data_IF_433790205773
#
_entry.id   IF_433790205773
#
_cell.length_a   1.000
_cell.length_b   1.000
_cell.length_c   1.000
_cell.angle_alpha   90.00
_cell.angle_beta   90.00
_cell.angle_gamma   90.00
#
_symmetry.space_group_name_H-M   'P 1'
#
loop_
_entity.id
_entity.type
_entity.pdbx_description
1 polymer ?
#
# COMPACT_ATOMS: atom_id res chain seq x y z
N UNK A 1 -13.16 35.09 -63.59
CA UNK A 1 -12.93 35.15 -62.85
C UNK A 1 -13.23 34.43 -61.55
N UNK A 2 -14.69 34.68 -61.53
CA UNK A 2 -16.00 34.48 -60.32
C UNK A 2 -15.79 32.64 -59.79
N UNK A 3 -15.87 31.96 -60.68
CA UNK A 3 -15.44 30.77 -61.07
C UNK A 3 -14.85 29.74 -60.33
N UNK A 4 -13.16 30.69 -60.18
CA UNK A 4 -11.82 30.26 -59.75
C UNK A 4 -12.75 30.54 -58.53
N UNK A 5 -12.59 31.25 -58.17
CA UNK A 5 -13.02 31.65 -56.77
C UNK A 5 -13.58 30.57 -55.55
N UNK A 6 -14.66 30.51 -56.60
CA UNK A 6 -15.75 29.52 -56.06
C UNK A 6 -15.23 27.87 -56.02
N UNK A 7 -14.12 27.45 -57.02
CA UNK A 7 -13.65 26.22 -56.91
C UNK A 7 -12.53 26.24 -55.69
N UNK A 8 -11.77 27.40 -55.22
CA UNK A 8 -10.84 27.44 -54.34
C UNK A 8 -11.46 27.34 -52.96
N UNK A 9 -12.89 27.70 -52.99
CA UNK A 9 -13.25 27.71 -52.00
C UNK A 9 -14.17 25.95 -51.21
N UNK A 10 -14.47 25.47 -52.56
CA UNK A 10 -14.40 24.38 -52.24
C UNK A 10 -13.29 23.39 -52.06
N UNK A 11 -12.08 23.73 -52.59
CA UNK A 11 -10.85 23.10 -52.20
C UNK A 11 -10.33 23.29 -50.56
N UNK A 12 -10.35 24.60 -49.89
CA UNK A 12 -10.06 24.97 -48.97
C UNK A 12 -11.19 23.99 -47.45
N UNK A 13 -12.57 24.07 -48.24
CA UNK A 13 -13.27 23.56 -47.48
C UNK A 13 -13.16 21.25 -47.19
N UNK A 14 -12.76 21.23 -48.42
CA UNK A 14 -12.40 19.03 -48.57
C UNK A 14 -11.54 19.33 -47.91
N UNK A 15 -10.25 20.55 -47.74
CA UNK A 15 -9.13 20.12 -46.89
C UNK A 15 -9.97 20.22 -45.63
N UNK A 16 -10.49 20.93 -44.99
CA UNK A 16 -10.73 20.99 -43.79
C UNK A 16 -11.48 20.04 -43.09
N UNK A 17 -12.49 19.57 -43.66
CA UNK A 17 -13.40 18.03 -44.07
C UNK A 17 -11.94 16.96 -43.66
N UNK A 18 -10.93 16.80 -44.32
CA UNK A 18 -10.30 15.91 -44.36
C UNK A 18 -9.48 15.90 -43.35
N UNK A 19 -8.85 17.24 -42.60
CA UNK A 19 -8.25 17.40 -41.45
C UNK A 19 -9.37 16.87 -40.23
N UNK A 20 -10.29 17.21 -40.63
CA UNK A 20 -11.45 16.26 -39.34
C UNK A 20 -11.54 15.04 -39.04
N UNK A 21 -11.08 14.06 -40.50
CA UNK A 21 -11.15 13.02 -40.36
C UNK A 21 -10.26 11.96 -40.36
N UNK A 22 -8.74 13.09 -39.95
CA UNK A 22 -7.38 12.59 -39.61
C UNK A 22 -7.19 12.68 -38.01
N UNK A 23 -8.06 12.81 -37.21
CA UNK A 23 -8.13 12.51 -35.58
C UNK A 23 -8.25 10.70 -35.21
N UNK A 24 -6.85 10.54 -34.88
CA UNK A 24 -6.56 9.46 -34.48
C UNK A 24 -6.91 9.55 -33.28
N UNK A 25 -7.50 8.04 -32.97
CA UNK A 25 -7.70 8.17 -31.61
C UNK A 25 -6.55 8.25 -30.53
N UNK A 26 -6.43 9.90 -29.65
CA UNK A 26 -5.49 9.79 -29.00
C UNK A 26 -6.19 9.35 -27.51
N UNK A 27 -5.44 7.96 -27.54
CA UNK A 27 -5.91 7.12 -26.09
C UNK A 27 -5.23 8.05 -24.83
N UNK A 28 -6.23 9.38 -24.59
CA UNK A 28 -5.98 9.71 -23.59
C UNK A 28 -6.35 9.21 -22.38
N UNK A 29 -5.90 8.69 -21.47
CA UNK A 29 -6.01 8.15 -19.80
C UNK A 29 -7.22 8.94 -19.48
N UNK A 30 -7.96 8.17 -18.88
CA UNK A 30 -8.96 8.24 -18.44
C UNK A 30 -9.37 8.80 -16.94
N UNK A 31 -9.45 10.37 -17.33
CA UNK A 31 -9.30 11.61 -16.49
C UNK A 31 -10.53 12.57 -16.67
N UNK A 32 -11.59 12.09 -17.82
CA UNK A 32 -12.44 13.41 -18.53
C UNK A 32 -13.51 13.65 -17.33
N UNK A 33 -13.24 14.85 -16.42
CA UNK A 33 -14.43 15.71 -15.82
C UNK A 33 -14.55 15.16 -14.28
N UNK A 34 -13.61 14.92 -13.64
CA UNK A 34 -13.89 14.81 -12.13
C UNK A 34 -13.73 16.31 -12.29
N UNK A 35 -14.67 16.69 -10.90
CA UNK A 35 -14.87 18.27 -10.46
C UNK A 35 -13.57 18.84 -10.09
N UNK A 36 -13.09 20.11 -10.88
CA UNK A 36 -11.99 20.67 -10.22
C UNK A 36 -13.12 21.11 -9.10
N UNK A 37 -12.48 21.21 -7.65
CA UNK A 37 -13.13 21.77 -6.21
C UNK A 37 -14.23 23.32 -7.11
N UNK A 38 -15.49 22.87 -6.57
CA UNK A 38 -16.23 23.93 -6.92
C UNK A 38 -15.89 24.80 -6.04
N UNK A 39 -15.31 24.79 -4.86
CA UNK A 39 -15.27 25.64 -4.09
C UNK A 39 -13.90 27.20 -3.73
N UNK A 40 -13.13 26.62 -4.69
CA UNK A 40 -12.10 27.71 -5.18
C UNK A 40 -12.95 29.20 -5.45
N UNK A 41 -13.86 29.74 -5.27
CA UNK A 41 -14.26 30.50 -5.29
C UNK A 41 -15.58 30.92 -4.15
N UNK A 42 -14.97 31.88 -3.24
CA UNK A 42 -15.76 32.53 -2.39
C UNK A 42 -16.99 32.40 -1.56
N UNK A 43 -16.11 31.44 -0.12
CA UNK A 43 -17.08 31.10 0.87
C UNK A 43 -16.09 30.72 2.30
N UNK A 44 -16.56 31.36 3.14
CA UNK A 44 -15.75 32.02 4.80
C UNK A 44 -15.40 30.27 4.95
N UNK A 45 -13.43 31.35 6.03
CA UNK A 45 -12.71 29.96 5.64
C UNK A 45 -12.81 28.89 6.82
N UNK A 46 -14.04 28.31 6.89
CA UNK A 46 -14.37 27.42 7.69
C UNK A 46 -14.29 25.66 6.78
N UNK A 47 -14.48 25.96 5.91
CA UNK A 47 -15.20 24.79 4.56
C UNK A 47 -13.91 23.85 4.28
N UNK A 48 -12.83 24.22 4.55
CA UNK A 48 -11.72 23.50 3.68
C UNK A 48 -10.97 22.36 4.03
N UNK A 49 -11.42 21.70 4.98
CA UNK A 49 -11.27 20.25 5.52
C UNK A 49 -11.96 19.13 5.54
N UNK A 50 -12.20 18.63 4.88
CA UNK A 50 -13.00 17.03 4.58
C UNK A 50 -12.90 15.84 3.99
N UNK A 51 -13.29 14.93 4.21
CA UNK A 51 -13.20 13.79 3.63
C UNK A 51 -14.46 12.50 3.46
N UNK A 52 -14.26 11.64 2.70
CA UNK A 52 -15.55 11.03 2.18
C UNK A 52 -15.26 9.25 2.82
N UNK A 53 -15.80 8.48 3.33
CA UNK A 53 -15.35 6.94 3.16
C UNK A 53 -16.03 6.30 1.99
N UNK A 54 -16.77 6.90 1.12
CA UNK A 54 -17.37 6.56 -0.42
C UNK A 54 -16.05 6.36 -1.19
N UNK A 55 -15.20 7.23 -1.22
CA UNK A 55 -13.87 7.62 -1.95
C UNK A 55 -12.96 6.72 -1.17
N UNK A 56 -12.48 4.88 -1.71
CA UNK A 56 -11.80 4.59 -0.92
C UNK A 56 -11.10 3.81 -2.23
N UNK A 57 -9.81 3.26 -1.67
CA UNK A 57 -8.48 2.36 -2.74
C UNK A 57 -7.89 1.94 -1.61
N UNK A 58 -6.65 0.99 -2.49
CA UNK A 58 -5.25 1.31 -1.78
C UNK A 58 -4.62 1.55 -2.57
N UNK A 59 -3.25 1.59 -1.98
CA UNK A 59 -1.66 1.75 -2.47
C UNK A 59 -1.39 0.39 -2.56
N UNK A 60 -1.13 -0.05 -3.64
CA UNK A 60 -0.43 -0.92 -3.94
C UNK A 60 0.96 -1.47 -4.16
N UNK A 61 2.38 -2.20 -2.90
CA UNK A 61 3.47 -2.28 -4.00
C UNK A 61 3.81 -3.56 -3.58
N UNK A 62 4.69 -3.84 -4.34
CA UNK A 62 5.35 -5.33 -4.47
C UNK A 62 6.76 -5.18 -4.33
N UNK A 63 7.46 -6.13 -3.30
CA UNK A 63 8.88 -6.38 -3.37
C UNK A 63 9.48 -7.55 -3.33
N UNK A 64 10.97 -7.77 -3.54
CA UNK A 64 11.20 -9.00 -3.66
C UNK A 64 12.53 -8.87 -3.13
N UNK A 65 12.76 -9.92 -2.31
CA UNK A 65 14.43 -9.77 -1.55
C UNK A 65 15.38 -10.94 -1.94
N UNK A 66 16.32 -11.77 -2.74
CA UNK A 66 16.73 -12.68 -2.89
C UNK A 66 17.55 -13.04 -1.71
N UNK A 67 18.13 -14.11 -2.16
CA UNK A 67 18.35 -15.36 -1.04
C UNK A 67 19.67 -15.17 -1.73
N UNK A 68 20.47 -14.14 -1.31
CA UNK A 68 21.90 -14.03 -2.24
C UNK A 68 23.10 -13.60 -1.08
N UNK A 69 24.43 -14.13 -1.50
CA UNK A 69 25.51 -13.49 -0.92
C UNK A 69 25.64 -13.87 0.72
N UNK A 70 24.73 -15.27 1.10
CA UNK A 70 24.20 -15.95 2.07
C UNK A 70 23.80 -15.07 3.10
N UNK A 71 22.87 -13.94 2.92
CA UNK A 71 22.01 -13.31 3.11
C UNK A 71 20.10 -13.75 2.93
N UNK A 72 19.64 -14.28 4.13
CA UNK A 72 18.03 -14.75 3.60
C UNK A 72 17.52 -13.26 3.44
N UNK A 73 16.40 -13.71 2.77
CA UNK A 73 15.29 -12.66 1.83
C UNK A 73 14.84 -11.21 2.93
N UNK A 74 14.79 -12.39 4.58
CA UNK A 74 14.25 -11.85 5.79
C UNK A 74 14.99 -11.16 6.40
N UNK A 75 16.70 -11.11 6.40
CA UNK A 75 17.42 -10.27 6.69
C UNK A 75 17.21 -8.67 6.08
N UNK A 76 17.78 -9.12 4.52
CA UNK A 76 17.37 -7.87 3.33
C UNK A 76 16.02 -7.12 3.50
N UNK A 77 15.01 -7.90 3.73
CA UNK A 77 13.82 -6.74 3.92
C UNK A 77 13.78 -6.28 4.66
N UNK A 78 14.44 -6.14 5.99
CA UNK A 78 15.00 -5.47 7.84
C UNK A 78 15.70 -4.49 7.11
N UNK A 79 16.78 -4.86 6.61
CA UNK A 79 18.27 -3.60 6.60
C UNK A 79 17.65 -2.71 5.31
N UNK A 80 16.75 -3.34 4.57
CA UNK A 80 16.69 -2.36 3.27
C UNK A 80 17.35 -2.74 1.96
N UNK A 81 18.22 -3.40 2.12
CA UNK A 81 19.95 -4.16 1.25
C UNK A 81 19.52 -4.96 0.06
N UNK A 82 19.46 -4.58 -0.90
CA UNK A 82 18.98 -5.22 -2.34
C UNK A 82 17.57 -6.23 -2.49
N UNK A 83 16.75 -5.20 -1.40
CA UNK A 83 15.31 -5.08 -1.77
C UNK A 83 14.96 -4.57 -3.02
N UNK A 84 13.95 -5.37 -4.13
CA UNK A 84 13.88 -5.09 -5.64
C UNK A 84 12.20 -4.86 -5.20
N UNK A 85 12.11 -3.29 -5.69
CA UNK A 85 10.57 -2.84 -5.81
C UNK A 85 10.20 -3.46 -7.65
N UNK A 86 8.90 -4.13 -7.59
CA UNK A 86 8.87 -5.39 -8.16
C UNK A 86 7.27 -4.14 -9.40
N UNK A 87 7.91 -3.87 -10.37
CA UNK A 87 7.14 -3.05 -11.00
C UNK A 87 7.19 -1.80 -10.57
N UNK A 88 5.66 -0.99 -10.84
CA UNK A 88 5.81 0.34 -10.11
C UNK A 88 5.04 0.43 -8.67
N UNK A 89 4.76 1.14 -7.67
CA UNK A 89 3.83 1.52 -6.87
C UNK A 89 2.47 2.39 -7.98
N UNK A 90 1.19 1.78 -7.11
CA UNK A 90 0.38 2.11 -7.88
C UNK A 90 -1.18 2.28 -6.55
N UNK A 91 -1.68 3.56 -7.29
CA UNK A 91 -2.79 3.21 -6.13
C UNK A 91 -4.51 2.69 -6.59
N UNK A 92 -5.21 1.79 -6.43
CA UNK A 92 -6.30 1.20 -7.26
C UNK A 92 -7.35 1.72 -6.47
N UNK A 93 -8.30 1.94 -7.08
CA UNK A 93 -10.02 2.22 -6.57
C UNK A 93 -10.94 2.04 -7.53
N UNK A 94 -11.97 1.33 -6.89
CA UNK A 94 -13.19 1.63 -7.78
C UNK A 94 -14.32 2.25 -7.95
N UNK A 95 -14.08 2.96 -6.89
CA UNK A 95 -14.83 4.52 -7.13
C UNK A 95 -14.16 5.36 -8.03
N UNK A 96 -12.58 5.80 -7.97
CA UNK A 96 -11.94 6.69 -8.29
C UNK A 96 -11.85 7.61 -6.89
N UNK A 97 -10.98 8.80 -6.90
CA UNK A 97 -11.08 9.53 -6.60
C UNK A 97 -12.55 11.29 -6.00
N UNK A 98 -12.50 11.12 -5.19
CA UNK A 98 -13.83 12.41 -5.04
C UNK A 98 -13.27 13.73 -6.22
N UNK A 99 -12.25 14.00 -6.04
CA UNK A 99 -11.89 15.55 -6.41
C UNK A 99 -10.46 14.89 -7.67
N UNK A 100 -10.08 15.72 -8.46
CA UNK A 100 -8.71 15.76 -9.09
C UNK A 100 -7.67 16.31 -7.74
N UNK A 101 -7.14 15.18 -8.32
CA UNK A 101 -5.87 15.36 -7.18
C UNK A 101 -4.63 16.26 -7.35
N UNK A 102 -4.76 17.05 -6.21
CA UNK A 102 -3.79 18.04 -6.31
C UNK A 102 -1.99 17.79 -6.10
N UNK A 103 -2.26 16.90 -4.86
CA UNK A 103 -0.87 16.37 -3.99
C UNK A 103 -1.19 15.57 -3.70
N UNK A 104 0.09 14.38 -3.86
CA UNK A 104 -0.30 12.66 -3.37
C UNK A 104 1.63 12.83 -3.38
N UNK A 105 1.71 11.43 -2.50
CA UNK A 105 3.32 11.40 -2.59
C UNK A 105 3.32 9.68 -2.98
N UNK A 106 4.74 9.47 -3.73
CA UNK A 106 5.00 8.37 -4.15
C UNK A 106 5.25 7.05 -3.05
N UNK A 107 5.70 7.75 -1.80
CA UNK A 107 6.19 6.75 -0.96
C UNK A 107 4.99 5.62 -0.51
N UNK A 108 5.63 4.02 -0.55
CA UNK A 108 5.15 3.45 0.21
C UNK A 108 5.39 3.54 1.53
N UNK A 109 5.24 2.55 2.69
CA UNK A 109 5.25 1.94 3.71
C UNK A 109 6.21 1.81 3.75
N UNK A 110 7.21 0.89 2.78
CA UNK A 110 7.91 0.24 2.74
C UNK A 110 9.79 1.39 2.95
N UNK A 111 8.97 2.15 1.52
CA UNK A 111 10.15 3.64 1.92
C UNK A 111 9.95 3.67 2.85
N UNK A 112 8.93 4.38 3.71
CA UNK A 112 8.77 5.30 5.13
C UNK A 112 9.66 4.53 5.83
N UNK A 113 8.87 2.96 6.31
CA UNK A 113 9.68 2.41 7.60
C UNK A 113 11.23 1.78 7.68
N UNK A 114 11.71 2.13 6.16
CA UNK A 114 12.99 1.51 6.45
C UNK A 114 14.11 2.54 5.56
N UNK A 115 13.79 3.51 5.24
CA UNK A 115 14.74 4.76 4.54
C UNK A 115 14.26 6.51 5.19
N UNK A 116 13.16 6.49 6.29
CA UNK A 116 12.85 7.68 6.95
C UNK A 116 12.79 8.43 5.85
N UNK A 117 12.38 8.74 4.73
CA UNK A 117 12.12 10.04 4.35
C UNK A 117 11.42 10.85 4.35
N UNK A 118 11.89 12.30 4.06
CA UNK A 118 10.77 13.28 4.64
C UNK A 118 9.40 13.31 4.03
N UNK A 119 8.84 13.77 4.72
CA UNK A 119 7.30 14.17 3.93
C UNK A 119 7.32 15.06 2.99
N UNK A 120 7.37 14.20 1.22
CA UNK A 120 7.42 15.50 0.43
C UNK A 120 6.25 15.19 -0.89
N UNK A 121 5.11 15.70 -0.90
CA UNK A 121 4.11 15.61 -1.79
C UNK A 121 4.32 16.09 -3.04
N UNK A 122 4.08 15.67 -4.03
CA UNK A 122 4.34 15.92 -5.53
C UNK A 122 2.47 16.54 -6.05
N UNK A 123 2.87 17.54 -6.39
CA UNK A 123 1.95 18.63 -7.00
C UNK A 123 1.67 18.06 -8.63
N UNK A 124 0.33 17.94 -8.82
CA UNK A 124 -0.37 17.30 -10.22
C UNK A 124 0.12 18.40 -11.35
N UNK A 125 0.06 19.93 -10.57
CA UNK A 125 0.31 21.25 -11.36
C UNK A 125 1.76 21.32 -11.99
N UNK A 126 2.79 21.00 -11.09
CA UNK A 126 3.94 21.31 -11.60
C UNK A 126 5.09 20.03 -11.43
N UNK A 127 4.65 18.64 -11.72
CA UNK A 127 5.12 17.92 -12.17
C UNK A 127 4.59 16.59 -12.69
N UNK A 128 3.44 15.87 -12.08
CA UNK A 128 3.31 14.62 -12.99
C UNK A 128 1.90 14.45 -12.29
N UNK A 129 0.65 14.09 -13.16
CA UNK A 129 -0.71 13.49 -13.01
C UNK A 129 -0.40 12.40 -12.43
N UNK A 130 -1.95 12.53 -11.29
CA UNK A 130 -2.13 11.48 -10.38
C UNK A 130 -2.73 10.42 -10.96
N UNK A 131 -2.31 9.09 -11.24
CA UNK A 131 -2.41 8.13 -11.55
C UNK A 131 -2.60 6.73 -10.66
N UNK A 132 -3.89 6.20 -11.02
CA UNK A 132 -4.50 5.40 -10.52
C UNK A 132 -5.38 4.19 -11.31
N UNK A 133 -5.19 2.93 -10.67
CA UNK A 133 -6.37 2.31 -11.71
C UNK A 133 -7.56 1.67 -11.47
N UNK A 134 -8.26 1.14 -12.25
CA UNK A 134 -9.77 1.24 -12.02
C UNK A 134 -10.45 0.02 -12.49
N UNK A 135 -12.18 0.14 -12.17
CA UNK A 135 -12.72 -0.87 -13.31
C UNK A 135 -12.72 -0.69 -14.54
N UNK A 136 -12.49 0.37 -14.90
CA UNK A 136 -12.69 0.84 -16.67
C UNK A 136 -11.42 0.56 -17.23
N UNK A 137 -10.21 0.59 -16.41
CA UNK A 137 -8.82 0.08 -17.44
C UNK A 137 -8.55 -1.21 -16.90
N UNK A 138 -9.01 -1.92 -16.12
CA UNK A 138 -8.44 -2.95 -15.52
C UNK A 138 -9.76 -3.70 -14.72
N UNK A 139 -10.48 -4.59 -15.38
CA UNK A 139 -11.64 -4.96 -15.05
C UNK A 139 -11.44 -5.90 -13.21
N UNK A 140 -10.45 -6.43 -12.98
CA UNK A 140 -10.15 -6.76 -11.87
C UNK A 140 -10.07 -6.39 -10.78
N UNK A 141 -10.07 -5.19 -10.89
CA UNK A 141 -9.91 -3.89 -9.96
C UNK A 141 -12.06 -3.99 -9.00
N UNK A 142 -12.33 -4.16 -10.16
CA UNK A 142 -13.84 -4.77 -9.59
C UNK A 142 -14.30 -5.58 -8.42
N UNK A 143 -13.13 -6.79 -8.40
CA UNK A 143 -13.39 -7.42 -7.42
C UNK A 143 -12.99 -7.32 -5.90
N UNK A 144 -12.45 -6.43 -6.41
CA UNK A 144 -11.72 -6.09 -4.79
C UNK A 144 -12.62 -5.88 -3.64
N UNK A 145 -11.95 -6.34 -2.02
CA UNK A 145 -13.43 -5.99 -1.01
C UNK A 145 -13.52 -4.40 -0.91
N UNK A 146 -14.27 -4.20 -0.17
CA UNK A 146 -14.53 -2.65 0.54
C UNK A 146 -13.18 -2.77 1.04
N UNK A 147 -12.29 -1.14 1.39
CA UNK A 147 -11.19 -1.04 1.76
C UNK A 147 -11.75 -0.94 3.09
N UNK A 148 -12.65 0.41 3.88
CA UNK A 148 -13.22 0.64 5.22
C UNK A 148 -14.58 -0.76 5.13
N UNK A 149 -13.94 -1.80 5.52
CA UNK A 149 -15.11 -2.61 6.04
C UNK A 149 -15.58 -4.06 5.43
N UNK A 150 -14.38 -4.04 4.34
CA UNK A 150 -14.14 -5.93 4.04
C UNK A 150 -13.29 -6.64 4.92
N UNK A 151 -13.22 -7.69 5.28
CA UNK A 151 -13.12 -8.68 6.19
C UNK A 151 -11.72 -9.01 6.09
N UNK A 152 -10.48 -9.32 6.26
CA UNK A 152 -9.60 -10.33 6.56
C UNK A 152 -9.56 -11.46 5.34
N UNK A 153 -10.26 -12.25 5.78
CA UNK A 153 -11.16 -13.16 4.94
C UNK A 153 -11.05 -13.28 3.57
N UNK A 154 -11.99 -12.16 3.13
CA UNK A 154 -12.15 -11.24 1.85
C UNK A 154 -10.98 -11.16 1.19
N UNK A 155 -9.98 -10.37 1.90
CA UNK A 155 -8.67 -9.76 1.75
C UNK A 155 -7.62 -10.93 1.19
N UNK A 156 -7.52 -11.88 1.92
CA UNK A 156 -6.51 -13.42 2.11
C UNK A 156 -6.82 -13.80 0.31
N UNK A 157 -8.86 -13.97 0.50
CA UNK A 157 -8.95 -14.69 -0.77
C UNK A 157 -8.76 -13.56 -1.89
N UNK A 158 -8.61 -12.36 -2.23
CA UNK A 158 -8.29 -11.88 -3.60
C UNK A 158 -7.49 -11.87 -3.97
N UNK A 159 -5.71 -11.75 -2.88
CA UNK A 159 -4.68 -11.99 -3.01
C UNK A 159 -4.16 -13.35 -3.32
N UNK A 160 -4.63 -14.65 -2.68
CA UNK A 160 -4.42 -15.86 -2.25
C UNK A 160 -4.94 -17.14 -2.89
N UNK A 161 -6.21 -16.73 -3.69
CA UNK A 161 -7.16 -17.28 -4.26
C UNK A 161 -7.49 -19.01 -3.79
N UNK A 162 -8.01 -19.31 -2.50
CA UNK A 162 -7.32 -20.61 -2.08
C UNK A 162 -8.72 -21.38 -2.85
N UNK A 163 -8.41 -22.78 -3.02
CA UNK A 163 -9.11 -24.08 -3.61
C UNK A 163 -8.90 -25.43 -2.59
N UNK A 164 -10.05 -24.80 -2.07
CA UNK A 164 -9.96 -26.24 -1.43
C UNK A 164 -9.23 -26.16 0.16
N UNK A 165 -9.19 -24.99 0.49
CA UNK A 165 -8.21 -24.55 1.28
C UNK A 165 -7.35 -24.22 1.50
N UNK A 166 -6.61 -24.43 -0.18
CA UNK A 166 -5.03 -24.37 -0.60
C UNK A 166 -4.76 -23.02 -0.99
N UNK A 167 -3.84 -22.58 -0.94
CA UNK A 167 -3.52 -21.06 -1.25
C UNK A 167 -2.71 -21.06 -2.57
N UNK A 168 -3.41 -21.42 -3.86
CA UNK A 168 -3.48 -21.27 -4.72
C UNK A 168 -2.54 -19.78 -5.51
N UNK A 169 -2.94 -18.85 -5.11
CA UNK A 169 -2.10 -17.67 -5.48
C UNK A 169 -2.26 -17.28 -6.97
N UNK A 170 -3.55 -17.82 -7.36
CA UNK A 170 -3.94 -17.61 -9.61
C UNK A 170 -4.37 -16.17 -9.57
N UNK A 171 -4.49 -15.46 -8.61
CA UNK A 171 -4.65 -14.06 -8.62
C UNK A 171 -3.53 -13.29 -9.03
N UNK A 172 -2.24 -13.44 -8.83
CA UNK A 172 -1.21 -12.74 -8.36
C UNK A 172 -0.59 -12.42 -9.69
N UNK A 173 -0.71 -13.11 -10.91
CA UNK A 173 -0.33 -12.25 -12.23
C UNK A 173 -1.19 -10.91 -12.46
N UNK A 174 -2.69 -11.30 -11.84
CA UNK A 174 -3.27 -10.77 -12.42
C UNK A 174 -2.91 -8.97 -11.49
N UNK A 175 -2.95 -9.11 -9.89
CA UNK A 175 -2.05 -8.08 -8.94
C UNK A 175 -0.83 -7.85 -9.52
N UNK A 176 0.34 -8.64 -10.16
CA UNK A 176 1.50 -7.79 -10.87
C UNK A 176 1.44 -7.31 -11.83
N UNK A 177 0.27 -7.54 -12.41
CA UNK A 177 0.06 -6.55 -13.81
C UNK A 177 -0.42 -5.34 -13.61
N UNK A 178 -1.45 -4.89 -12.38
CA UNK A 178 -1.86 -4.15 -12.24
C UNK A 178 -0.58 -2.94 -11.69
N UNK A 179 0.49 -3.49 -11.51
CA UNK A 179 2.10 -2.59 -11.02
C UNK A 179 2.91 -2.43 -12.11
N UNK A 180 2.41 -3.25 -13.09
CA UNK A 180 3.59 -3.28 -14.48
C UNK A 180 4.32 -4.31 -14.51
N UNK A 181 3.90 -5.29 -13.76
CA UNK A 181 4.89 -6.82 -13.53
C UNK A 181 4.44 -7.78 -13.97
N UNK A 182 5.17 -8.74 -14.44
CA UNK A 182 4.70 -9.81 -14.65
C UNK A 182 4.99 -11.12 -13.86
N UNK A 183 4.49 -11.30 -12.66
CA UNK A 183 4.74 -12.31 -11.94
C UNK A 183 3.86 -14.07 -12.00
N UNK A 184 4.43 -14.91 -12.10
CA UNK A 184 3.67 -16.27 -12.05
C UNK A 184 3.13 -16.46 -10.85
N UNK A 185 1.95 -17.45 -10.92
CA UNK A 185 1.73 -17.45 -9.04
C UNK A 185 2.80 -18.70 -8.67
N UNK A 186 3.71 -19.67 -9.40
CA UNK A 186 4.20 -20.49 -8.90
C UNK A 186 5.48 -19.73 -8.86
N UNK A 187 6.11 -18.43 -9.41
CA UNK A 187 7.24 -17.48 -9.11
C UNK A 187 6.91 -17.32 -7.42
N UNK A 188 5.68 -16.53 -7.98
CA UNK A 188 5.32 -15.71 -6.16
C UNK A 188 5.20 -16.97 -5.32
N UNK A 189 4.71 -18.23 -5.34
CA UNK A 189 4.84 -18.87 -4.32
C UNK A 189 6.63 -19.31 -3.69
N UNK A 190 7.06 -19.61 -5.07
CA UNK A 190 7.69 -20.66 -4.81
C UNK A 190 9.32 -19.12 -4.74
N UNK A 191 9.05 -17.85 -4.57
CA UNK A 191 10.13 -17.26 -4.45
C UNK A 191 11.15 -16.62 -5.85
N UNK A 192 10.61 -17.07 -6.94
CA UNK A 192 11.20 -17.21 -7.79
C UNK A 192 11.06 -16.06 -8.55
N UNK A 193 12.11 -14.73 -9.27
CA UNK A 193 11.85 -13.82 -9.60
C UNK A 193 12.56 -13.14 -11.12
N UNK A 194 12.50 -13.25 -12.47
CA UNK A 194 13.55 -13.23 -13.02
C UNK A 194 13.23 -11.44 -13.18
N UNK A 195 14.51 -11.18 -12.93
CA UNK A 195 15.05 -9.37 -12.95
C UNK A 195 16.09 -9.54 -13.91
N UNK A 196 15.66 -8.78 -15.43
CA UNK A 196 16.14 -8.40 -16.50
C UNK A 196 16.80 -9.62 -17.17
N UNK A 197 16.57 -10.88 -17.44
CA UNK A 197 16.52 -12.15 -17.81
C UNK A 197 17.63 -12.82 -16.52
N UNK A 198 17.94 -12.47 -15.33
CA UNK A 198 18.96 -13.28 -14.16
C UNK A 198 17.75 -14.24 -13.55
N UNK A 199 17.51 -15.39 -13.44
CA UNK A 199 16.58 -16.18 -12.49
C UNK A 199 17.07 -15.85 -10.75
N UNK A 200 16.57 -15.21 -10.04
CA UNK A 200 16.35 -15.08 -8.55
C UNK A 200 15.73 -15.82 -7.91
N UNK A 201 16.26 -16.70 -6.93
CA UNK A 201 15.40 -17.04 -5.04
C UNK A 201 15.38 -16.20 -4.34
N UNK A 202 14.72 -16.15 -3.82
CA UNK A 202 14.53 -14.88 -2.59
C UNK A 202 12.77 -14.91 -2.08
N UNK A 203 11.86 -13.88 -1.49
CA UNK A 203 11.02 -13.82 -1.23
C UNK A 203 9.95 -12.58 -1.39
N UNK A 204 8.88 -12.92 -2.37
CA UNK A 204 8.16 -11.82 -2.35
C UNK A 204 7.59 -10.72 -1.27
N UNK A 205 7.02 -10.02 -0.90
CA UNK A 205 6.13 -9.30 0.03
C UNK A 205 5.46 -8.51 -0.69
N UNK A 206 3.76 -8.21 -0.41
CA UNK A 206 2.91 -7.37 -1.22
C UNK A 206 2.52 -6.49 -0.21
N UNK A 207 2.80 -4.90 0.32
CA UNK A 207 2.12 -4.40 0.71
C UNK A 207 1.14 -3.90 0.58
N UNK A 208 0.33 -3.25 0.95
CA UNK A 208 -1.44 -2.49 0.39
C UNK A 208 -1.94 -1.90 1.65
N UNK A 209 -1.69 -0.61 1.65
CA UNK A 209 -1.93 0.39 2.54
C UNK A 209 -3.47 1.12 1.79
N UNK A 210 -4.44 1.14 2.95
CA UNK A 210 -6.05 2.18 3.03
C UNK A 210 -5.47 3.72 2.77
N UNK A 211 -5.96 3.70 1.03
CA UNK A 211 -6.05 5.45 0.68
C UNK A 211 -7.27 6.00 1.00
N UNK A 212 -6.99 7.34 1.51
CA UNK A 212 -8.43 8.30 1.72
C UNK A 212 -8.48 9.71 0.25
N UNK A 213 -9.31 10.01 -0.05
CA UNK A 213 -8.95 11.28 -0.66
C UNK A 213 -9.51 12.22 -0.17
N UNK A 214 -8.93 13.20 1.39
CA UNK A 214 -9.11 14.03 1.92
C UNK A 214 -8.96 15.67 1.26
N UNK A 215 -9.72 16.26 1.46
CA UNK A 215 -9.62 17.80 1.45
C UNK A 215 -9.00 18.63 2.38
N UNK A 216 -7.49 19.15 2.47
CA UNK A 216 -7.02 19.87 3.25
C UNK A 216 -6.50 21.58 2.70
N UNK A 217 -7.14 22.41 3.49
CA UNK A 217 -7.20 23.53 3.05
C UNK A 217 -7.21 23.68 2.01
N UNK A 218 -8.53 23.19 1.07
CA UNK A 218 -8.86 23.21 -0.28
C UNK A 218 -8.04 22.74 -0.67
N UNK A 219 -6.95 21.41 -0.66
CA UNK A 219 -5.99 21.35 -2.03
C UNK A 219 -6.43 19.61 -1.65
N UNK A 220 -7.25 19.17 -2.65
CA UNK A 220 -7.47 17.50 -2.49
C UNK A 220 -6.35 16.79 -2.79
N UNK A 221 -6.21 15.78 -1.69
CA UNK A 221 -4.97 15.05 -1.89
C UNK A 221 -5.28 13.61 -1.87
N UNK A 222 -4.41 12.57 -1.83
CA UNK A 222 -4.53 11.14 -1.76
C UNK A 222 -3.42 11.22 -0.44
N UNK A 223 -3.77 10.10 0.55
CA UNK A 223 -3.25 9.74 1.56
C UNK A 223 -3.74 8.17 2.39
N UNK A 224 -2.55 7.76 2.74
CA UNK A 224 -2.45 6.48 3.52
C UNK A 224 -2.33 6.89 5.12
N UNK A 225 -2.40 5.86 5.89
CA UNK A 225 -2.06 6.18 7.29
C UNK A 225 -1.42 6.96 7.60
N UNK A 226 -0.42 6.32 6.94
CA UNK A 226 1.32 7.05 6.87
C UNK A 226 1.39 8.01 6.82
N UNK A 227 0.73 8.55 5.68
CA UNK A 227 0.59 10.19 5.48
C UNK A 227 0.11 10.67 6.01
N UNK A 228 -1.07 10.27 6.84
CA UNK A 228 -1.38 11.31 7.65
C UNK A 228 -0.66 11.77 9.27
N UNK A 229 -0.04 10.13 9.57
CA UNK A 229 0.95 10.52 10.71
C UNK A 229 1.92 11.34 10.50
N UNK A 230 2.66 11.33 9.02
CA UNK A 230 3.87 11.96 8.83
C UNK A 230 3.47 13.78 8.24
N UNK A 231 2.62 13.68 8.06
CA UNK A 231 2.14 15.17 7.85
C UNK A 231 1.87 15.62 9.59
N UNK A 232 1.44 15.13 10.32
CA UNK A 232 1.10 15.30 11.72
C UNK A 232 2.72 15.60 12.47
N UNK A 233 3.74 14.94 12.09
CA UNK A 233 4.96 14.87 12.61
C UNK A 233 5.78 16.32 12.07
N UNK A 234 5.63 16.58 10.82
CA UNK A 234 6.21 17.66 9.84
C UNK A 234 5.54 18.69 10.46
N UNK A 235 4.18 19.16 11.04
CA UNK A 235 3.54 19.42 11.07
C UNK A 235 4.42 20.54 12.87
N UNK A 236 4.42 19.25 13.68
CA UNK A 236 4.71 19.25 15.05
C UNK A 236 6.20 19.85 14.80
N UNK A 237 7.14 19.24 13.85
CA UNK A 237 8.35 19.95 13.27
C UNK A 237 8.64 21.33 13.20
N UNK A 238 7.17 22.16 12.75
CA UNK A 238 7.18 23.30 12.06
C UNK A 238 7.43 23.49 10.48
N UNK A 239 7.63 22.04 9.88
CA UNK A 239 8.26 22.36 8.43
C UNK A 239 7.34 22.52 7.59
N UNK A 240 6.03 22.16 7.72
CA UNK A 240 4.48 21.97 7.42
C UNK A 240 3.53 23.45 8.05
N UNK A 241 2.81 24.34 7.64
CA UNK A 241 2.00 25.06 8.34
C UNK A 241 0.80 25.04 7.90
N UNK A 242 -0.27 25.38 8.69
CA UNK A 242 -1.51 26.00 7.79
C UNK A 242 -1.68 27.33 8.14
N UNK A 243 -2.07 27.74 7.30
CA UNK A 243 -2.01 29.86 7.70
C UNK A 243 -2.61 29.86 8.63
N UNK A 244 -3.56 28.62 9.22
CA UNK A 244 -4.75 28.76 11.00
C UNK A 244 -3.91 27.77 11.99
N UNK A 245 -2.27 27.37 11.53
CA UNK A 245 -1.78 26.68 12.28
C UNK A 245 -2.84 25.05 12.50
N UNK A 246 -3.95 24.76 11.71
CA UNK A 246 -4.76 23.49 11.60
C UNK A 246 -4.18 22.24 11.95
N UNK A 247 -4.22 21.19 12.68
CA UNK A 247 -4.21 20.15 12.49
C UNK A 247 -4.97 19.00 12.28
N UNK A 248 -4.65 17.63 11.43
CA UNK A 248 -5.50 16.93 11.05
C UNK A 248 -6.22 16.26 12.47
N UNK A 249 -5.55 16.16 13.12
CA UNK A 249 -6.08 14.94 14.73
C UNK A 249 -7.19 16.09 15.52
N UNK A 250 -6.89 17.60 14.74
CA UNK A 250 -7.88 18.60 15.71
C UNK A 250 -9.59 18.65 14.41
N UNK A 251 -8.82 18.92 13.20
CA UNK A 251 -10.17 18.98 12.04
C UNK A 251 -10.78 17.65 11.81
N UNK A 252 -9.98 16.85 10.96
CA UNK A 252 -10.29 15.56 10.72
C UNK A 252 -9.98 14.13 11.35
N UNK A 253 -10.18 14.10 12.48
CA UNK A 253 -9.37 12.76 13.36
C UNK A 253 -9.98 11.85 13.47
N UNK A 254 -11.30 11.63 12.13
CA UNK A 254 -11.84 10.52 11.78
C UNK A 254 -11.19 9.60 10.93
N UNK A 255 -10.24 10.21 10.20
CA UNK A 255 -9.35 9.38 9.18
C UNK A 255 -8.41 8.74 9.86
N UNK A 256 -8.32 8.81 11.05
CA UNK A 256 -7.17 7.84 11.77
C UNK A 256 -8.09 6.33 12.14
N UNK A 257 -9.29 6.96 13.11
CA UNK A 257 -10.14 6.03 12.55
C UNK A 257 -10.51 4.74 11.14
N UNK A 258 -10.66 5.37 10.52
CA UNK A 258 -10.65 4.30 9.58
C UNK A 258 -9.10 3.76 8.52
N UNK A 259 -8.81 4.40 8.58
CA UNK A 259 -7.56 4.12 8.10
C UNK A 259 -6.36 3.38 9.29
N UNK A 260 -6.42 3.24 10.22
CA UNK A 260 -6.24 2.51 11.58
C UNK A 260 -6.89 1.23 11.53
N UNK A 261 -8.06 1.19 11.20
CA UNK A 261 -9.09 -0.13 11.32
C UNK A 261 -9.33 -0.34 9.86
N UNK A 262 -8.48 -0.01 8.98
CA UNK A 262 -9.56 -0.55 7.24
C UNK A 262 -9.04 -1.79 6.93
N UNK A 263 -7.11 -1.97 7.44
CA UNK A 263 -6.69 -3.57 7.49
C UNK A 263 -5.63 -3.76 8.79
N UNK A 264 -6.19 -4.32 9.67
CA UNK A 264 -5.27 -4.92 10.46
C UNK A 264 -4.30 -5.42 10.31
N UNK A 265 -2.51 -4.74 10.37
CA UNK A 265 -1.86 -5.90 10.34
C UNK A 265 -1.84 -7.14 11.13
N UNK A 266 -2.37 -8.29 11.13
CA UNK A 266 -2.52 -9.00 12.45
C UNK A 266 -1.51 -9.70 12.38
N UNK A 267 -0.25 -10.19 11.88
CA UNK A 267 0.25 -10.74 12.49
C UNK A 267 1.68 -9.85 11.81
N UNK A 268 3.07 -10.10 13.13
CA UNK A 268 3.79 -9.14 13.20
C UNK A 268 4.89 -8.75 11.73
N UNK A 269 5.00 -7.98 11.50
CA UNK A 269 5.79 -7.98 10.29
C UNK A 269 7.49 -7.10 10.56
N UNK A 270 8.29 -8.24 11.11
CA UNK A 270 9.36 -7.92 11.60
C UNK A 270 10.56 -7.29 10.61
N UNK A 271 10.32 -7.16 9.05
CA UNK A 271 10.97 -6.82 8.00
C UNK A 271 11.13 -5.55 8.01
N UNK A 272 9.52 -4.29 8.49
CA UNK A 272 9.37 -3.16 8.36
C UNK A 272 9.14 -2.36 10.24
N UNK A 273 9.52 -3.42 10.56
CA UNK A 273 9.73 -3.06 12.50
C UNK A 273 7.81 -2.65 12.89
N UNK A 274 7.03 -3.82 12.14
CA UNK A 274 5.45 -3.52 12.35
C UNK A 274 4.98 -4.50 13.55
N UNK A 275 3.93 -4.05 14.01
CA UNK A 275 3.58 -5.15 15.19
C UNK A 275 1.99 -5.28 14.46
N UNK A 276 1.56 -6.24 15.09
CA UNK A 276 0.06 -6.43 14.51
C UNK A 276 -0.94 -6.08 15.83
N UNK A 277 -1.90 -5.28 15.67
CA UNK A 277 -2.86 -4.94 16.10
C UNK A 277 -3.73 -6.76 16.56
N UNK A 278 -3.84 -6.13 18.01
CA UNK A 278 -4.43 -7.46 18.26
C UNK A 278 -6.16 -7.21 18.17
N UNK A 279 -6.89 -8.66 18.37
CA UNK A 279 -8.07 -8.69 17.21
C UNK A 279 -9.31 -7.75 18.52
N UNK A 280 -8.96 -7.07 19.46
CA UNK A 280 -9.14 -5.96 20.16
C UNK A 280 -9.51 -4.54 20.02
N UNK A 281 -8.44 -4.54 19.43
CA UNK A 281 -8.23 -3.22 18.89
C UNK A 281 -8.68 -2.42 18.17
N UNK A 282 -9.26 -1.56 18.28
CA UNK A 282 -9.56 -0.66 17.33
C UNK A 282 -9.85 0.53 17.53
N UNK A 283 -8.80 1.77 16.57
CA UNK A 283 -9.47 3.21 16.60
C UNK A 283 -11.04 3.49 16.85
N UNK A 284 -11.07 4.20 17.86
CA UNK A 284 -12.68 4.75 17.77
C UNK A 284 -12.89 6.42 17.93
N UNK A 285 -13.15 7.28 17.74
CA UNK A 285 -13.65 8.64 17.59
C UNK A 285 -14.52 9.00 17.71
N UNK A 286 -14.97 9.45 18.96
CA UNK A 286 -16.52 9.52 19.60
C UNK A 286 -16.92 11.19 19.92
N UNK A 287 -15.86 12.08 19.28
CA UNK A 287 -16.08 13.77 18.78
C UNK A 287 -15.34 14.10 20.02
N UNK A 288 -14.87 13.53 21.00
CA UNK A 288 -14.36 14.17 22.44
C UNK A 288 -12.93 14.51 22.38
N UNK A 289 -12.38 15.27 23.20
CA UNK A 289 -11.35 15.96 23.28
C UNK A 289 -10.21 14.51 23.72
N UNK A 290 -10.67 13.77 24.46
CA UNK A 290 -9.76 12.08 24.99
C UNK A 290 -9.57 11.96 23.77
N UNK A 291 -10.93 11.42 23.12
CA UNK A 291 -10.57 10.92 21.82
C UNK A 291 -8.75 11.29 21.03
N UNK A 292 -9.33 12.06 20.77
CA UNK A 292 -8.45 13.38 19.60
C UNK A 292 -7.08 13.20 20.47
N UNK A 293 -6.71 13.48 22.01
CA UNK A 293 -5.53 12.87 22.49
C UNK A 293 -5.30 11.81 22.74
N UNK A 294 -5.71 10.72 22.81
CA UNK A 294 -5.39 9.10 22.29
C UNK A 294 -4.90 9.05 21.28
N UNK A 295 -6.10 9.49 20.14
CA UNK A 295 -5.33 9.16 19.00
C UNK A 295 -4.16 10.08 18.44
N UNK A 296 -4.03 11.30 19.08
CA UNK A 296 -2.29 12.50 19.13
C UNK A 296 -1.21 11.30 19.52
N UNK A 297 -1.57 10.72 20.84
CA UNK A 297 -0.16 9.57 21.28
C UNK A 297 -0.23 8.32 20.55
N UNK A 298 -1.34 7.71 20.28
CA UNK A 298 -0.98 6.55 19.15
C UNK A 298 -0.71 6.81 17.96
N UNK A 299 -0.48 7.74 17.20
CA UNK A 299 0.25 8.21 15.92
C UNK A 299 1.72 7.97 16.46
N UNK A 300 2.29 8.62 17.69
CA UNK A 300 3.58 8.99 18.32
C UNK A 300 4.60 7.28 18.07
N UNK A 301 5.72 7.94 17.76
CA UNK A 301 6.47 5.95 17.81
C UNK A 301 6.23 5.64 19.05
N UNK A 302 6.20 4.17 18.79
CA UNK A 302 5.75 3.35 20.24
C UNK A 302 4.39 3.04 20.02
N UNK A 303 3.40 3.76 19.62
CA UNK A 303 1.86 4.06 19.49
C UNK A 303 1.18 2.81 18.71
N UNK A 304 -0.16 2.26 18.92
CA UNK A 304 -0.47 1.27 18.47
C UNK A 304 -0.89 1.35 17.10
N UNK A 305 -1.22 3.23 16.68
CA UNK A 305 -1.80 3.25 15.24
C UNK A 305 -0.24 3.64 14.12
N UNK A 306 0.58 3.83 15.10
CA UNK A 306 1.99 4.15 14.76
C UNK A 306 2.64 2.72 14.35
N UNK A 307 2.76 1.87 15.33
CA UNK A 307 3.62 0.72 14.70
C UNK A 307 2.28 -0.25 13.81
N UNK A 308 1.05 -0.28 13.69
CA UNK A 308 0.28 -0.94 13.03
C UNK A 308 0.45 -0.49 11.09
N UNK A 309 0.59 0.78 11.51
CA UNK A 309 0.17 1.60 10.46
C UNK A 309 -0.99 1.60 9.13
N UNK A 310 -1.89 0.69 9.56
CA UNK A 310 -3.07 0.23 8.95
C UNK A 310 -2.46 -0.16 7.57
N UNK A 311 -1.77 -1.25 7.68
CA UNK A 311 -1.15 -2.11 6.34
C UNK A 311 -1.68 -3.51 6.41
N UNK A 312 -1.84 -4.10 4.76
CA UNK A 312 -1.75 -5.92 5.11
C UNK A 312 -1.02 -5.90 4.24
N UNK A 313 -0.15 -7.00 4.68
CA UNK A 313 0.96 -7.42 4.02
C UNK A 313 0.75 -9.20 3.65
N UNK A 314 1.04 -9.32 2.22
CA UNK A 314 0.62 -10.99 2.08
C UNK A 314 2.21 -11.10 1.77
N UNK A 315 2.37 -12.66 2.24
CA UNK A 315 4.11 -13.39 2.26
C UNK A 315 3.36 -14.72 1.38
N UNK A 316 4.48 -15.04 0.59
CA UNK A 316 3.58 -16.40 -0.09
C UNK A 316 4.39 -17.35 1.24
N UNK A 317 3.46 -17.88 2.24
CA UNK A 317 3.78 -18.72 2.91
C UNK A 317 4.52 -20.39 2.10
N UNK A 318 5.59 -20.29 2.86
CA UNK A 318 6.99 -21.44 2.64
C UNK A 318 5.99 -22.59 2.94
N UNK A 319 5.38 -23.75 2.30
CA UNK A 319 5.06 -25.09 2.89
C UNK A 319 6.04 -25.20 4.04
N UNK A 320 5.48 -25.69 5.05
CA UNK A 320 6.19 -25.87 6.25
C UNK A 320 7.12 -27.59 5.62
N UNK A 321 8.25 -27.56 5.04
CA UNK A 321 9.19 -28.76 4.91
C UNK A 321 9.17 -28.95 6.94
N UNK A 322 8.71 -30.46 6.79
CA UNK A 322 8.75 -31.46 8.34
C UNK A 322 10.36 -31.25 8.67
N UNK A 323 10.98 -30.21 9.06
CA UNK A 323 12.07 -30.20 9.69
C UNK A 323 12.44 -28.95 10.58
N UNK A 324 11.96 -29.45 11.79
CA UNK A 324 12.26 -28.15 13.06
C UNK A 324 13.96 -28.83 13.16
N UNK A 325 14.96 -27.39 12.78
CA UNK A 325 16.09 -27.71 13.37
C UNK A 325 16.25 -26.88 14.53
N UNK A 326 16.25 -27.65 15.45
CA UNK A 326 16.30 -26.95 16.81
C UNK A 326 17.96 -26.84 17.09
N UNK A 327 17.66 -25.55 17.13
CA UNK A 327 19.20 -24.92 17.53
C UNK A 327 18.87 -24.47 19.44
N UNK A 328 19.39 -24.68 20.41
CA UNK A 328 19.23 -24.63 21.64
C UNK A 328 17.82 -23.72 22.03
N UNK A 329 17.46 -24.97 22.18
CA UNK A 329 15.95 -24.42 22.26
C UNK A 329 15.08 -23.33 22.29
N UNK A 330 15.43 -23.00 20.84
CA UNK A 330 14.54 -21.97 20.16
C UNK A 330 14.68 -22.73 18.73
N UNK A 331 13.12 -23.29 18.50
CA UNK A 331 12.54 -23.24 17.38
C UNK A 331 12.73 -22.02 16.71
N UNK A 332 13.57 -22.18 15.74
CA UNK A 332 13.14 -20.87 14.63
C UNK A 332 12.41 -20.90 13.70
N UNK A 333 11.23 -20.65 14.43
CA UNK A 333 9.52 -20.60 12.91
C UNK A 333 9.41 -19.36 13.44
N UNK A 334 8.57 -19.08 12.16
CA UNK A 334 7.84 -17.44 11.99
C UNK A 334 7.03 -16.55 12.29
N UNK A 335 7.60 -17.22 14.15
CA UNK A 335 6.45 -17.03 15.28
C UNK A 335 7.70 -16.00 16.07
N UNK A 336 7.51 -15.05 16.52
CA UNK A 336 7.94 -14.31 17.68
C UNK A 336 7.28 -15.16 19.08
N UNK A 337 8.47 -15.82 19.56
CA UNK A 337 8.66 -17.00 20.90
C UNK A 337 8.94 -15.85 21.93
N UNK A 338 8.07 -15.71 22.55
CA UNK A 338 8.29 -14.94 23.94
C UNK A 338 8.99 -15.87 25.20
N UNK A 339 10.11 -16.07 25.11
CA UNK A 339 10.98 -16.93 26.02
C UNK A 339 10.93 -16.30 27.92
N UNK A 340 10.01 -17.18 27.77
CA UNK A 340 9.93 -16.89 29.21
C UNK A 340 11.11 -17.11 30.09
N UNK A 341 11.72 -16.61 31.03
CA UNK A 341 13.33 -16.65 31.23
C UNK A 341 13.04 -17.55 32.74
N UNK A 342 13.52 -19.71 32.76
CA UNK A 342 13.02 -19.95 33.67
C UNK A 342 13.79 -19.40 35.13
N UNK A 343 13.26 -18.94 35.83
CA UNK A 343 14.14 -18.78 36.99
C UNK A 343 14.41 -20.10 37.49
N UNK A 344 15.97 -20.40 37.20
CA UNK A 344 16.90 -21.02 38.28
C UNK A 344 18.21 -20.89 37.68
N UNK A 345 19.10 -20.60 38.83
CA UNK A 345 20.56 -19.87 38.22
C UNK A 345 21.06 -21.17 37.86
N UNK A 346 22.95 -20.98 37.09
CA UNK A 346 23.95 -21.11 36.49
C UNK A 346 24.03 -22.75 36.61
N UNK A 347 23.52 -23.05 36.08
CA UNK A 347 25.01 -24.32 34.87
C UNK A 347 25.41 -24.13 33.64
N UNK A 348 26.62 -24.56 33.40
CA UNK A 348 27.47 -24.86 31.98
C UNK A 348 26.67 -25.44 31.63
N UNK A 349 25.90 -25.48 30.02
CA UNK A 349 25.65 -26.87 29.48
C UNK A 349 26.44 -27.45 28.41
N UNK A 350 27.51 -28.38 28.28
CA UNK A 350 28.13 -28.71 27.30
C UNK A 350 27.36 -29.69 26.37
N UNK A 351 27.77 -29.10 24.89
CA UNK A 351 26.91 -29.22 23.63
C UNK A 351 26.51 -30.61 23.45
N UNK A 352 25.79 -30.98 22.95
CA UNK A 352 25.26 -32.60 22.41
C UNK A 352 23.89 -32.25 21.17
N UNK A 353 24.56 -33.14 19.87
CA UNK A 353 23.64 -33.02 18.93
C UNK A 353 22.95 -34.42 19.10
N UNK A 354 22.16 -34.39 19.11
CA UNK A 354 20.88 -35.64 19.15
C UNK A 354 20.23 -35.38 17.88
N UNK A 355 20.62 -36.09 16.32
CA UNK A 355 19.62 -36.52 15.85
C UNK A 355 18.97 -37.76 15.93
N UNK A 356 17.42 -37.22 15.92
CA UNK A 356 16.58 -38.15 16.41
C UNK A 356 15.38 -38.77 14.41
N UNK A 357 15.59 -39.85 13.90
CA UNK A 357 15.31 -40.18 12.83
C UNK A 357 14.00 -40.56 13.11
N UNK A 358 12.87 -40.62 12.94
CA UNK A 358 11.74 -41.50 12.63
C UNK A 358 11.46 -42.09 11.13
N UNK A 359 11.94 -43.15 11.16
CA UNK A 359 11.34 -43.97 9.88
C UNK A 359 9.90 -44.34 10.18
N UNK A 360 9.01 -43.90 8.96
CA UNK A 360 8.18 -43.85 9.39
C UNK A 360 7.61 -45.38 8.13
N UNK A 361 7.86 -46.59 9.07
CA UNK A 361 7.34 -47.67 8.19
C UNK A 361 5.87 -47.97 7.65
N UNK A 362 5.49 -47.77 6.51
CA UNK A 362 4.30 -48.32 6.15
C UNK A 362 4.18 -49.51 6.03
N UNK A 363 3.33 -49.95 7.05
CA UNK A 363 2.02 -51.23 6.59
C UNK A 363 0.74 -51.18 5.88
#
# INVERSE_FOLDING_TARGET
MKCVKILFLWIIIINFCLMSLLMLPAFAGNNDSLPSNPNKGSGKETDLWSYSSQFEGIRLSIYFAPNKDGKSARERFKTGEDVILVGKKIDITKTGPRYYVEEFTDLSIYDYMNRKKPYITTSTTEKTPYNYEDPKTKVFVSTMPKVFGGTKDMWDNWFESPVNGEKTYQNIPLIADLVGASITAEGFKNGIYNYRGEILEGQYKIFFEPIIFPEINGVSMVMTLRDAIKWEEEFLAGRITDTNGRRITSNIPQIFEYLANSQFLIEDEACISMRANSIRYQVRFDGTQAAREEIRRQILPGGHIYDSMGVGVITPKVPEGDFDIIYDNSIATDRVIKVIPSSNGSEKVEDEIILNHRFLNKS
#
